data_IF_035989641381
#
_entry.id   IF_035989641381
#
_cell.length_a   1.000
_cell.length_b   1.000
_cell.length_c   1.000
_cell.angle_alpha   90.00
_cell.angle_beta   90.00
_cell.angle_gamma   90.00
#
_symmetry.space_group_name_H-M   'P 1'
#
loop_
_entity.id
_entity.type
_entity.pdbx_description
1 polymer ?
#
# COMPACT_ATOMS: atom_id res chain seq x y z
N UNK A 1 8.50 -12.22 7.29
CA UNK A 1 8.57 -11.69 9.07
C UNK A 1 7.37 -11.45 9.04
N UNK A 2 6.35 -12.01 10.37
CA UNK A 2 5.45 -11.33 10.69
C UNK A 2 5.54 -9.76 11.64
N UNK A 3 5.07 -8.43 10.50
CA UNK A 3 5.15 -7.39 11.31
C UNK A 3 4.03 -7.27 12.40
N UNK A 4 4.43 -7.51 13.35
CA UNK A 4 2.91 -7.16 14.70
C UNK A 4 3.23 -5.99 15.23
N UNK A 5 2.07 -4.73 14.86
CA UNK A 5 2.23 -3.67 15.14
C UNK A 5 0.85 -3.84 16.59
N UNK A 6 1.63 -3.42 17.67
CA UNK A 6 1.01 -4.19 19.20
C UNK A 6 -0.06 -2.79 19.63
N UNK A 7 -0.12 -1.84 18.49
CA UNK A 7 -0.82 -0.69 19.19
C UNK A 7 -2.00 -0.51 18.11
N UNK A 8 -2.48 -1.34 16.67
CA UNK A 8 -3.47 -1.31 16.07
C UNK A 8 -3.76 -2.24 15.30
N UNK A 9 -3.43 -3.41 15.65
CA UNK A 9 -4.08 -4.98 15.60
C UNK A 9 -3.41 -5.38 14.62
N UNK A 10 -2.87 -4.48 13.66
CA UNK A 10 -2.53 -5.04 12.16
C UNK A 10 -1.06 -6.07 12.23
N UNK A 11 -1.46 -7.21 12.27
CA UNK A 11 -0.42 -7.94 11.52
C UNK A 11 -0.49 -7.78 10.28
N UNK A 12 0.45 -7.88 9.56
CA UNK A 12 1.14 -7.85 8.09
C UNK A 12 1.67 -9.35 8.01
N UNK A 13 0.92 -10.50 7.25
CA UNK A 13 1.20 -11.47 6.81
C UNK A 13 1.82 -11.40 5.43
N UNK A 14 3.00 -12.22 5.21
CA UNK A 14 3.52 -12.23 3.59
C UNK A 14 4.61 -12.44 3.83
N UNK A 15 5.13 -12.44 2.62
CA UNK A 15 6.73 -12.55 1.76
C UNK A 15 7.19 -10.80 1.94
N UNK A 16 7.98 -10.87 3.00
CA UNK A 16 8.70 -9.02 2.72
C UNK A 16 9.63 -9.28 2.04
N UNK A 17 10.27 -8.11 1.16
CA UNK A 17 11.45 -7.26 0.94
C UNK A 17 12.31 -6.97 1.67
N UNK A 18 13.65 -6.76 2.03
CA UNK A 18 14.25 -5.91 2.89
C UNK A 18 15.67 -5.64 2.49
N UNK A 19 15.95 -5.57 1.40
CA UNK A 19 17.06 -5.10 0.18
C UNK A 19 16.28 -3.98 -0.56
N UNK A 20 17.73 -3.08 -1.74
CA UNK A 20 17.48 -2.28 -2.55
C UNK A 20 16.74 -2.81 -4.14
N UNK A 21 15.87 -2.72 -4.26
CA UNK A 21 15.38 -2.42 -5.60
C UNK A 21 15.57 -1.53 -6.41
N UNK A 22 16.22 -1.38 -7.59
CA UNK A 22 16.47 -0.23 -8.62
C UNK A 22 15.98 -0.54 -9.79
N UNK A 23 14.77 -0.46 -10.34
CA UNK A 23 14.89 -0.14 -11.78
C UNK A 23 15.63 0.62 -12.35
N UNK A 24 16.09 1.19 -12.51
CA UNK A 24 17.23 1.43 -13.16
C UNK A 24 16.62 2.32 -14.77
N UNK A 25 15.54 3.02 -13.88
CA UNK A 25 14.17 3.39 -15.12
C UNK A 25 14.24 2.41 -16.38
N UNK A 26 14.02 1.17 -16.07
CA UNK A 26 13.33 0.30 -16.73
C UNK A 26 11.92 0.14 -16.25
N UNK A 27 11.17 -0.26 -17.52
CA UNK A 27 9.38 -0.24 -17.08
C UNK A 27 9.00 -1.63 -17.18
N UNK A 28 7.99 -2.18 -15.99
CA UNK A 28 7.36 -3.26 -15.70
C UNK A 28 5.89 -2.81 -16.00
N UNK A 29 5.84 -3.66 -17.63
CA UNK A 29 4.91 -3.44 -18.18
C UNK A 29 3.94 -4.76 -17.95
N UNK A 30 2.37 -4.71 -17.89
CA UNK A 30 1.00 -5.78 -18.13
C UNK A 30 1.15 -6.49 -16.97
N UNK A 31 1.39 -5.66 -15.96
CA UNK A 31 1.35 -5.92 -14.16
C UNK A 31 -0.48 -5.93 -13.59
N UNK A 32 -0.89 -7.40 -14.48
CA UNK A 32 -2.44 -7.74 -14.39
C UNK A 32 -2.83 -8.54 -13.67
N UNK A 33 -2.78 -8.01 -11.81
CA UNK A 33 -3.20 -9.34 -11.37
C UNK A 33 -4.79 -9.11 -11.10
N UNK A 34 -5.61 -10.48 -11.64
CA UNK A 34 -6.92 -10.30 -11.56
C UNK A 34 -7.61 -11.18 -10.31
N UNK A 35 -8.61 -10.56 -9.67
CA UNK A 35 -9.73 -11.72 -8.74
C UNK A 35 -8.95 -11.80 -7.51
N UNK A 36 -7.94 -11.00 -7.25
CA UNK A 36 -7.51 -11.12 -5.94
C UNK A 36 -8.59 -10.59 -4.85
N UNK A 37 -8.40 -11.85 -3.78
CA UNK A 37 -9.38 -11.10 -2.71
C UNK A 37 -8.39 -11.35 -1.20
N UNK A 38 -8.32 -10.44 -0.63
CA UNK A 38 -7.59 -10.44 0.81
C UNK A 38 -8.03 -10.49 2.06
N UNK A 39 -8.31 -11.77 2.59
CA UNK A 39 -8.31 -11.57 3.80
C UNK A 39 -7.41 -10.74 5.25
N UNK A 40 -8.06 -10.67 6.12
CA UNK A 40 -7.60 -9.78 7.19
C UNK A 40 -6.33 -10.14 7.40
N UNK A 41 -5.06 -9.16 7.36
CA UNK A 41 -4.16 -8.69 7.59
C UNK A 41 -3.36 -9.21 6.88
N UNK A 42 -3.92 -9.51 5.15
CA UNK A 42 -2.87 -9.67 3.77
C UNK A 42 -3.35 -8.10 3.41
N UNK A 43 -1.88 -8.20 2.56
CA UNK A 43 -1.35 -6.99 2.21
C UNK A 43 -1.12 -7.74 0.44
N UNK A 44 -0.81 -6.74 -0.87
CA UNK A 44 -1.15 -7.13 -2.10
C UNK A 44 -0.39 -5.84 -2.85
N UNK A 45 0.87 -6.08 -3.57
CA UNK A 45 0.97 -5.19 -4.05
C UNK A 45 2.63 -6.17 -5.71
N UNK A 46 3.37 -5.40 -6.08
CA UNK A 46 4.11 -5.99 -6.51
C UNK A 46 5.39 -6.23 -5.90
N UNK A 47 5.41 -5.48 -4.42
CA UNK A 47 5.96 -5.88 -3.65
C UNK A 47 4.71 -6.20 -2.36
N UNK A 48 4.61 -6.65 -2.24
CA UNK A 48 3.35 -7.14 -0.89
C UNK A 48 3.90 -6.41 0.50
N UNK A 49 4.58 -6.57 0.78
CA UNK A 49 5.25 -5.87 2.05
C UNK A 49 7.05 -5.72 1.83
N UNK A 50 7.51 -4.44 2.11
CA UNK A 50 8.53 -4.08 2.19
C UNK A 50 8.79 -3.49 3.76
N UNK A 51 10.14 -3.94 4.57
CA UNK A 51 10.58 -3.85 6.06
C UNK A 51 11.93 -3.45 5.69
N UNK A 52 11.83 -2.59 6.08
CA UNK A 52 14.15 -1.53 5.89
C UNK A 52 14.41 -1.68 4.71
N UNK A 53 13.27 -1.09 3.71
CA UNK A 53 13.52 -1.88 2.31
C UNK A 53 13.92 0.11 1.40
N UNK A 54 14.56 0.08 0.20
CA UNK A 54 14.35 0.91 -0.83
C UNK A 54 14.05 0.49 -1.80
N UNK A 55 12.73 0.78 -2.65
CA UNK A 55 12.19 0.45 -3.81
C UNK A 55 12.48 1.72 -4.65
N UNK A 56 13.30 2.04 -6.20
CA UNK A 56 13.49 3.15 -6.64
C UNK A 56 13.74 2.99 -7.92
N UNK A 57 13.94 4.00 -8.93
CA UNK A 57 13.86 4.48 -10.18
C UNK A 57 12.95 3.13 -10.74
N UNK A 58 11.66 3.13 -10.48
CA UNK A 58 10.95 2.34 -10.95
C UNK A 58 9.54 2.99 -12.32
N UNK A 59 9.28 1.99 -13.08
CA UNK A 59 7.80 2.59 -13.90
C UNK A 59 7.36 1.38 -14.36
N UNK A 60 6.14 1.01 -13.40
CA UNK A 60 5.41 0.26 -13.38
C UNK A 60 3.89 0.59 -14.08
N UNK A 61 3.40 -0.45 -14.94
CA UNK A 61 1.97 -0.01 -15.49
C UNK A 61 0.96 -1.40 -15.61
N UNK A 62 -0.57 -1.17 -15.63
CA UNK A 62 -0.72 -2.20 -15.50
C UNK A 62 -2.47 -1.92 -14.74
N UNK A 63 -3.09 -3.40 -14.96
CA UNK A 63 -4.64 -3.18 -14.03
C UNK A 63 -4.41 -4.03 -12.57
N UNK A 64 -5.02 -3.73 -11.78
CA UNK A 64 -5.64 -4.63 -10.42
C UNK A 64 -6.43 -4.37 -10.03
N UNK A 65 -7.37 -6.18 -10.60
CA UNK A 65 -8.53 -6.06 -9.43
C UNK A 65 -8.85 -6.76 -8.06
N UNK A 66 -8.85 -5.95 -7.12
CA UNK A 66 -8.75 -6.55 -5.68
C UNK A 66 -10.15 -6.38 -5.14
N UNK A 67 -10.47 -6.85 -4.04
CA UNK A 67 -11.33 -7.37 -3.00
C UNK A 67 -10.75 -7.65 -1.47
N UNK A 68 -11.24 -7.07 -0.67
CA UNK A 68 -10.62 -7.20 0.98
C UNK A 68 -11.96 -7.97 1.47
N UNK A 69 -11.95 -9.01 1.88
CA UNK A 69 -12.73 -9.65 2.88
C UNK A 69 -12.65 -9.56 4.72
N UNK A 70 -11.56 -8.47 4.59
CA UNK A 70 -10.87 -7.85 6.05
C UNK A 70 -10.05 -6.59 6.12
N UNK A 71 -9.74 -6.49 7.26
CA UNK A 71 -8.82 -5.60 7.36
C UNK A 71 -7.37 -6.12 6.32
N UNK A 72 -7.35 -4.86 4.98
CA UNK A 72 -6.47 -5.39 4.03
C UNK A 72 -5.64 -4.06 3.85
N UNK A 73 -4.50 -4.05 3.44
CA UNK A 73 -4.30 -2.88 2.23
C UNK A 73 -3.52 -3.27 1.13
N UNK A 74 -3.70 -2.71 0.01
CA UNK A 74 -2.97 -3.25 -1.38
C UNK A 74 -2.77 -1.57 -2.44
N UNK A 75 -1.48 -2.03 -2.72
CA UNK A 75 -0.83 -0.89 -3.50
C UNK A 75 -0.42 -2.02 -5.11
N UNK A 76 -0.53 -0.71 -6.29
CA UNK A 76 -0.15 -1.61 -7.54
C UNK A 76 1.47 -1.51 -7.00
N UNK A 77 2.33 -1.13 -6.70
CA UNK A 77 3.49 -1.09 -6.59
C UNK A 77 4.50 -2.05 -5.35
N UNK A 78 3.02 -1.00 -3.98
CA UNK A 78 4.08 -1.75 -2.90
C UNK A 78 2.16 -1.89 -1.84
N UNK A 79 2.20 -3.15 -1.40
CA UNK A 79 1.09 -3.38 -0.18
C UNK A 79 1.10 -2.40 1.06
N UNK A 80 2.04 -2.86 1.57
CA UNK A 80 2.26 -2.29 2.72
C UNK A 80 4.02 -1.98 2.78
N UNK A 81 4.09 -0.82 3.30
CA UNK A 81 5.66 -0.01 3.44
C UNK A 81 6.22 0.01 4.48
N UNK A 82 7.05 -0.88 5.49
CA UNK A 82 7.56 -0.63 6.89
C UNK A 82 8.62 0.24 6.91
N UNK A 83 8.85 0.99 8.00
CA UNK A 83 10.66 2.06 8.08
C UNK A 83 11.12 2.09 5.90
N UNK A 84 11.07 2.04 5.63
CA UNK A 84 10.87 1.62 3.90
C UNK A 84 11.02 3.09 3.05
N UNK A 85 11.84 3.05 2.12
CA UNK A 85 12.04 4.17 1.09
C UNK A 85 11.54 3.57 -0.40
N UNK A 86 10.70 4.64 -0.85
CA UNK A 86 9.60 4.26 -2.02
C UNK A 86 10.53 5.93 -2.82
N UNK A 87 10.78 5.79 -3.88
CA UNK A 87 11.46 7.29 -4.23
C UNK A 87 11.27 6.94 -5.83
N UNK A 88 11.37 7.96 -6.73
CA UNK A 88 11.40 8.18 -7.95
C UNK A 88 10.74 6.90 -8.99
N UNK A 89 9.69 6.93 -8.39
CA UNK A 89 8.51 6.21 -9.02
C UNK A 89 7.42 6.51 -10.14
N UNK A 90 6.83 5.92 -10.72
CA UNK A 90 5.92 5.54 -12.00
C UNK A 90 5.34 4.91 -11.44
N UNK A 91 3.75 5.11 -11.32
CA UNK A 91 2.55 4.33 -11.57
C UNK A 91 1.49 4.95 -12.60
N UNK A 92 1.42 3.69 -13.32
CA UNK A 92 -0.15 4.02 -14.42
C UNK A 92 -1.16 2.95 -14.40
N UNK A 93 -1.93 3.22 -14.83
CA UNK A 93 -3.19 2.17 -15.28
C UNK A 93 -4.24 2.04 -14.37
N UNK A 94 -5.13 1.71 -13.61
CA UNK A 94 -6.02 1.03 -12.84
C UNK A 94 -6.11 0.04 -12.07
N UNK A 95 -7.14 0.80 -10.67
CA UNK A 95 -7.49 -0.27 -9.91
C UNK A 95 -8.80 -0.30 -9.45
N UNK A 96 -9.25 -1.43 -10.24
CA UNK A 96 -10.21 -1.90 -9.93
C UNK A 96 -10.63 -2.55 -8.66
N UNK A 97 -11.87 -1.98 -7.25
CA UNK A 97 -11.96 -2.41 -6.08
C UNK A 97 -13.46 -2.53 -6.00
N UNK A 98 -13.25 -3.60 -5.08
CA UNK A 98 -14.55 -4.41 -4.23
C UNK A 98 -14.22 -4.43 -3.23
N UNK A 99 -15.20 -3.51 -2.14
CA UNK A 99 -15.13 -3.26 -0.69
C UNK A 99 -15.99 -4.60 -0.32
N UNK A 100 -15.36 -5.15 1.13
CA UNK A 100 -16.06 -6.43 1.86
C UNK A 100 -17.10 -5.95 2.72
N UNK A 101 -17.90 -6.76 2.95
CA UNK A 101 -19.05 -6.17 4.07
C UNK A 101 -18.88 -6.26 5.30
N UNK A 102 -17.38 -6.57 5.27
CA UNK A 102 -16.97 -6.16 6.61
C UNK A 102 -16.30 -5.01 7.21
N UNK A 103 -16.77 -5.25 8.82
CA UNK A 103 -16.93 -3.62 9.09
C UNK A 103 -14.94 -2.76 9.81
N UNK A 104 -14.13 -3.26 8.51
CA UNK A 104 -12.67 -3.12 8.88
C UNK A 104 -12.33 -2.45 7.48
N UNK A 105 -10.49 -1.89 7.96
CA UNK A 105 -10.02 -1.16 7.24
C UNK A 105 -9.35 -1.62 5.85
N UNK A 106 -9.92 -1.08 4.86
CA UNK A 106 -9.16 -1.61 3.64
C UNK A 106 -8.37 -0.39 3.00
N UNK A 107 -7.40 -0.02 3.20
CA UNK A 107 -6.57 0.78 2.22
C UNK A 107 -5.99 0.59 0.99
N UNK A 108 -6.21 1.57 -0.08
CA UNK A 108 -5.70 1.21 -1.44
C UNK A 108 -5.22 2.54 -1.66
N UNK A 109 -3.89 2.45 -2.14
CA UNK A 109 -2.86 3.71 -2.81
C UNK A 109 -2.62 3.03 -4.08
N UNK A 110 -2.27 3.74 -5.43
CA UNK A 110 -1.67 3.32 -6.09
C UNK A 110 -0.47 3.04 -6.21
N UNK A 111 0.45 3.93 -5.51
CA UNK A 111 1.73 3.29 -4.98
C UNK A 111 2.33 3.05 -4.29
N UNK A 112 1.73 2.73 -2.89
CA UNK A 112 1.36 1.98 -1.78
C UNK A 112 0.10 1.84 -0.81
N UNK A 113 -0.35 1.20 -0.44
CA UNK A 113 -1.66 0.43 0.72
C UNK A 113 -1.74 1.35 1.66
N UNK A 114 -0.78 0.98 2.50
CA UNK A 114 -0.40 1.34 3.71
C UNK A 114 0.97 1.85 3.87
N UNK A 115 1.53 2.85 4.64
CA UNK A 115 2.60 3.14 4.69
C UNK A 115 2.81 3.51 6.24
N UNK A 116 3.83 2.61 6.99
CA UNK A 116 4.20 3.03 8.80
C UNK A 116 5.43 3.04 9.16
N UNK A 117 5.68 3.79 10.16
CA UNK A 117 6.99 3.80 10.18
C UNK A 117 7.31 3.95 11.65
N UNK A 118 7.59 3.65 12.39
CA UNK A 118 8.48 3.59 13.94
C UNK A 118 9.84 2.90 14.36
N UNK A 119 10.64 3.01 15.46
CA UNK A 119 11.61 2.69 16.23
C UNK A 119 12.66 3.35 15.77
N UNK A 120 12.23 5.05 15.85
CA UNK A 120 13.28 6.05 15.15
C UNK A 120 13.62 5.88 13.55
N UNK A 121 12.93 5.28 12.75
CA UNK A 121 13.20 4.83 11.40
C UNK A 121 11.71 5.59 10.43
N UNK A 122 11.98 6.38 9.63
CA UNK A 122 11.10 7.10 8.93
C UNK A 122 10.48 5.98 7.58
N UNK A 123 9.34 5.89 7.21
CA UNK A 123 9.15 5.23 6.05
C UNK A 123 9.08 6.95 4.83
N UNK A 124 9.19 6.87 4.06
CA UNK A 124 9.41 7.91 2.93
C UNK A 124 8.80 7.40 1.49
N UNK A 125 8.27 8.49 1.04
CA UNK A 125 7.43 8.21 -0.45
C UNK A 125 7.81 9.78 -0.63
N UNK A 126 8.60 9.68 -1.59
CA UNK A 126 9.56 10.57 -2.86
C UNK A 126 9.28 10.90 -3.87
N UNK A 127 9.01 12.00 -4.87
CA UNK A 127 9.05 11.69 -6.08
C UNK A 127 8.49 10.72 -6.63
N UNK A 128 6.91 10.22 -5.97
CA UNK A 128 5.94 9.30 -6.83
C UNK A 128 5.58 9.85 -7.84
N UNK A 129 4.85 9.44 -8.87
CA UNK A 129 3.95 10.15 -9.87
C UNK A 129 2.74 9.27 -10.25
N UNK A 130 1.92 9.28 -10.03
CA UNK A 130 0.26 8.25 -10.09
C UNK A 130 -0.24 8.59 -11.33
N UNK A 131 -0.31 8.04 -12.48
CA UNK A 131 -1.40 8.13 -13.14
C UNK A 131 -2.24 6.91 -13.30
N UNK A 132 -3.16 6.99 -12.14
CA UNK A 132 -3.70 5.71 -11.86
C UNK A 132 -5.31 5.66 -11.22
N UNK A 133 -6.22 5.48 -12.14
CA UNK A 133 -7.37 5.14 -11.71
C UNK A 133 -7.96 4.11 -11.12
N UNK A 134 -8.50 5.18 -9.44
CA UNK A 134 -9.22 3.78 -8.90
C UNK A 134 -10.55 3.89 -9.10
N UNK A 135 -11.17 2.68 -9.44
CA UNK A 135 -12.40 2.83 -9.51
C UNK A 135 -12.91 1.96 -8.40
N UNK A 136 -14.04 2.11 -7.72
CA UNK A 136 -14.47 1.62 -6.59
C UNK A 136 -16.18 0.84 -7.35
N UNK A 137 -16.04 -0.75 -7.77
CA UNK A 137 -17.15 -0.99 -7.42
C UNK A 137 -17.58 -1.55 -6.49
N UNK A 138 -19.33 -0.90 -6.30
CA UNK A 138 -19.32 -1.16 -4.76
C UNK A 138 -19.69 -2.62 -4.29
N UNK A 139 -19.34 -2.36 -2.84
CA UNK A 139 -19.90 -3.53 -1.60
C UNK A 139 -20.87 -2.76 -1.03
N UNK A 140 -22.10 -3.21 -0.97
CA UNK A 140 -22.54 -3.06 0.06
C UNK A 140 -22.37 -2.92 1.52
N UNK A 141 -22.75 -2.02 2.17
CA UNK A 141 -22.43 -1.50 3.74
C UNK A 141 -21.29 -1.66 4.34
N UNK A 142 -21.23 0.00 4.03
CA UNK A 142 -20.28 1.03 4.69
C UNK A 142 -21.60 1.68 5.71
N UNK A 143 -23.17 0.72 5.62
CA UNK A 143 -23.95 1.09 5.93
C UNK A 143 -23.96 1.83 7.77
N UNK A 144 -23.33 0.56 8.23
CA UNK A 144 -23.24 0.36 9.88
C UNK A 144 -22.02 1.02 10.66
N UNK A 145 -21.28 2.33 10.12
CA UNK A 145 -20.32 2.60 10.70
C UNK A 145 -18.70 2.25 10.77
N UNK A 146 -18.94 1.13 10.81
CA UNK A 146 -17.58 -0.11 11.41
C UNK A 146 -16.70 -0.33 10.26
N UNK A 147 -16.61 0.11 9.29
CA UNK A 147 -15.40 -0.05 8.07
C UNK A 147 -15.17 1.21 7.38
N UNK A 148 -13.79 1.78 7.01
CA UNK A 148 -13.57 2.48 6.18
C UNK A 148 -12.96 2.03 5.12
N UNK A 149 -12.89 1.85 4.15
CA UNK A 149 -12.15 2.04 2.69
C UNK A 149 -11.43 3.11 2.42
N UNK A 150 -10.22 3.21 2.34
CA UNK A 150 -9.35 4.14 2.11
C UNK A 150 -8.69 4.18 0.59
N UNK A 151 -8.79 5.76 -0.18
CA UNK A 151 -8.48 5.52 -1.18
C UNK A 151 -7.60 6.93 -1.58
N UNK A 152 -6.41 6.54 -1.82
CA UNK A 152 -4.89 7.29 -2.36
C UNK A 152 -4.72 7.61 -3.42
N UNK A 153 -4.21 8.76 -4.07
CA UNK A 153 -3.58 8.51 -5.23
C UNK A 153 -2.14 8.06 -5.12
N UNK A 154 -1.53 8.15 -4.36
CA UNK A 154 -0.15 8.20 -3.60
C UNK A 154 -0.57 6.71 -2.64
N UNK A 155 -0.46 6.92 -1.33
CA UNK A 155 -1.07 6.51 -0.08
C UNK A 155 -1.94 6.29 0.15
N UNK A 156 -2.59 5.08 0.38
CA UNK A 156 -4.15 4.63 0.56
C UNK A 156 -3.70 5.04 2.30
N UNK A 157 -3.24 4.76 3.17
CA UNK A 157 -3.42 4.71 4.56
C UNK A 157 -1.60 4.60 5.23
N UNK A 158 -1.52 6.19 6.22
CA UNK A 158 -0.35 6.34 6.89
C UNK A 158 -0.51 6.92 8.03
N UNK A 159 0.32 6.01 8.89
CA UNK A 159 0.12 6.48 10.22
C UNK A 159 1.46 5.93 11.14
N UNK A 160 2.02 6.24 12.16
CA UNK A 160 2.79 6.11 13.22
C UNK A 160 2.36 5.29 14.39
N UNK A 161 3.46 4.66 15.34
CA UNK A 161 2.38 4.56 16.68
C UNK A 161 2.54 5.53 17.58
N UNK A 162 1.62 5.68 18.44
CA UNK A 162 1.43 6.51 19.48
C UNK A 162 2.78 6.93 20.77
N UNK A 163 3.63 6.01 20.03
CA UNK A 163 4.93 6.14 20.97
C UNK A 163 6.08 7.36 20.89
N UNK A 164 6.41 7.86 22.27
CA UNK A 164 7.70 9.07 21.58
C UNK A 164 8.82 8.58 21.10
N UNK A 165 8.75 8.80 19.66
CA UNK A 165 9.99 8.68 19.03
C UNK A 165 10.36 10.46 17.59
N UNK A 166 11.18 9.90 17.69
CA UNK A 166 11.56 10.74 16.08
C UNK A 166 11.34 9.65 14.90
N UNK A 167 10.36 9.68 14.76
CA UNK A 167 10.13 8.85 13.38
C UNK A 167 8.97 9.31 12.49
N UNK A 168 8.58 9.60 10.98
CA UNK A 168 7.42 9.99 10.46
C UNK A 168 6.97 8.72 8.79
N UNK A 169 6.25 9.15 8.91
CA UNK A 169 5.66 8.90 7.34
C UNK A 169 6.40 9.86 6.72
N UNK A 170 7.04 10.30 5.77
CA UNK A 170 7.22 11.22 4.75
C UNK A 170 6.79 11.18 3.48
N UNK A 171 5.96 11.77 3.07
CA UNK A 171 5.04 11.91 1.63
C UNK A 171 5.42 12.99 1.08
N UNK A 172 6.53 13.49 -0.12
CA UNK A 172 7.16 14.76 -0.38
C UNK A 172 7.10 14.89 -1.70
N UNK A 173 6.89 15.55 -2.48
CA UNK A 173 7.08 15.63 -4.25
C UNK A 173 6.34 14.76 -5.25
N UNK A 174 5.41 14.75 -4.72
CA UNK A 174 4.26 12.82 -5.41
C UNK A 174 3.49 13.86 -6.21
N UNK A 175 3.18 13.66 -7.20
CA UNK A 175 2.08 14.05 -7.90
C UNK A 175 0.87 12.58 -8.50
N UNK A 176 -0.30 13.36 -8.45
CA UNK A 176 -1.66 12.62 -9.00
C UNK A 176 -2.03 12.81 -9.79
#
# INVERSE_FOLDING_TARGET
LAVKNANNGCTVEGPSFSGIFNGNGHKIIGFNPKGIVLEAGQTFGLFPVLVGATVKDVNLSGEMEVTAAGTADAGMLVGTAYNSTIKDVTVNGTINSAGSTASQRFAIGAVCGFAYAENDVNTVIENAVSNVAVEFVGGSNLANGAGCAMYGGIVGFATTPKSIGNFSVIIKDCTN
#
